data_IF_194077743568
#
_entry.id   IF_194077743568
#
_cell.length_a   1.000
_cell.length_b   1.000
_cell.length_c   1.000
_cell.angle_alpha   90.00
_cell.angle_beta   90.00
_cell.angle_gamma   90.00
#
_symmetry.space_group_name_H-M   'P 1'
#
loop_
_entity.id
_entity.type
_entity.pdbx_description
1 polymer ?
#
# COMPACT_ATOMS: atom_id res chain seq x y z
N UNK A 1 -37.46 33.55 4.12
CA UNK A 1 -37.31 31.73 4.54
C UNK A 1 -36.10 30.91 3.95
N UNK A 2 -36.22 31.30 2.65
CA UNK A 2 -35.24 30.08 1.19
C UNK A 2 -34.14 30.56 2.01
N UNK A 3 -33.26 31.39 2.72
CA UNK A 3 -31.92 31.23 3.33
C UNK A 3 -31.58 30.46 4.14
N UNK A 4 -32.54 30.01 5.04
CA UNK A 4 -32.44 29.25 5.86
C UNK A 4 -31.91 27.56 5.59
N UNK A 5 -32.98 27.34 4.40
CA UNK A 5 -32.48 25.70 4.01
C UNK A 5 -31.45 26.02 2.98
N UNK A 6 -30.93 27.22 2.47
CA UNK A 6 -29.93 27.01 1.56
C UNK A 6 -28.24 26.37 2.46
N UNK A 7 -28.56 27.02 3.67
CA UNK A 7 -27.48 27.46 4.43
C UNK A 7 -27.11 25.39 5.39
N UNK A 8 -28.48 25.26 5.28
CA UNK A 8 -28.10 24.15 5.71
C UNK A 8 -27.63 22.81 5.00
N UNK A 9 -27.98 23.04 3.63
CA UNK A 9 -27.46 22.09 2.26
C UNK A 9 -25.82 22.42 2.64
N UNK A 10 -25.47 23.59 2.18
CA UNK A 10 -24.32 24.30 2.23
C UNK A 10 -23.14 23.46 3.29
N UNK A 11 -24.02 23.31 4.40
CA UNK A 11 -23.21 22.07 5.75
C UNK A 11 -23.08 20.73 5.76
N UNK A 12 -23.75 20.40 4.94
CA UNK A 12 -24.06 19.32 4.93
C UNK A 12 -23.38 18.19 3.80
N UNK A 13 -22.89 19.47 2.54
CA UNK A 13 -22.19 19.05 1.38
C UNK A 13 -21.01 18.85 1.80
N UNK A 14 -20.41 19.88 2.65
CA UNK A 14 -19.16 20.20 3.12
C UNK A 14 -18.82 19.18 4.22
N UNK A 15 -19.67 18.23 4.88
CA UNK A 15 -19.47 17.33 5.90
C UNK A 15 -19.36 16.39 5.37
N UNK A 16 -20.12 16.24 3.80
CA UNK A 16 -19.63 14.87 3.20
C UNK A 16 -17.64 14.96 2.59
N UNK A 17 -17.89 15.99 2.15
CA UNK A 17 -16.10 16.00 1.55
C UNK A 17 -15.07 15.74 2.40
N UNK A 18 -15.09 16.14 3.44
CA UNK A 18 -14.14 16.03 4.92
C UNK A 18 -14.32 14.55 5.10
N UNK A 19 -15.22 13.87 4.86
CA UNK A 19 -15.60 12.39 5.18
C UNK A 19 -14.69 12.00 4.23
N UNK A 20 -15.28 12.01 2.77
CA UNK A 20 -14.67 11.21 1.78
C UNK A 20 -12.78 11.52 1.45
N UNK A 21 -12.31 12.77 1.63
CA UNK A 21 -10.89 12.75 2.24
C UNK A 21 -10.14 12.15 3.29
N UNK A 22 -10.80 11.84 4.30
CA UNK A 22 -10.54 10.85 5.55
C UNK A 22 -10.02 9.68 5.18
N UNK A 23 -11.03 8.89 4.17
CA UNK A 23 -11.33 8.00 3.68
C UNK A 23 -10.43 7.11 2.70
N UNK A 24 -9.65 7.72 1.77
CA UNK A 24 -9.08 7.63 0.75
C UNK A 24 -7.45 7.19 0.94
N UNK A 25 -7.49 5.96 0.45
CA UNK A 25 -5.86 4.94 0.15
C UNK A 25 -4.82 5.90 -0.39
N UNK A 26 -4.12 6.09 -0.28
CA UNK A 26 -3.25 6.72 -1.58
C UNK A 26 -2.33 5.22 -2.23
N UNK A 27 -2.60 6.04 -3.92
CA UNK A 27 -1.81 5.05 -4.87
C UNK A 27 -0.84 5.49 -5.40
N UNK A 28 0.22 5.60 -4.84
CA UNK A 28 1.45 6.39 -5.50
C UNK A 28 1.71 5.00 -6.45
N UNK A 29 2.37 5.25 -7.96
CA UNK A 29 3.23 4.50 -8.39
C UNK A 29 4.53 4.02 -7.44
N UNK A 30 5.08 2.88 -7.92
CA UNK A 30 6.43 2.02 -7.31
C UNK A 30 7.70 3.40 -7.32
N UNK A 31 7.61 4.42 -8.92
CA UNK A 31 8.72 4.83 -8.75
C UNK A 31 8.54 6.30 -7.80
N UNK A 32 6.96 6.76 -7.90
CA UNK A 32 6.61 7.89 -6.96
C UNK A 32 7.15 7.33 -5.30
N UNK A 33 6.87 6.28 -5.02
CA UNK A 33 7.28 5.93 -3.72
C UNK A 33 8.59 6.18 -3.11
N UNK A 34 9.70 5.47 -4.73
CA UNK A 34 11.11 5.26 -4.16
C UNK A 34 11.52 6.46 -4.04
N UNK A 35 11.20 7.88 -4.96
CA UNK A 35 11.73 9.00 -5.22
C UNK A 35 11.37 10.26 -4.12
N UNK A 36 10.23 9.43 -3.09
CA UNK A 36 9.77 10.44 -1.96
C UNK A 36 9.78 9.80 -0.71
N UNK A 37 10.37 8.93 -0.18
CA UNK A 37 10.00 8.02 0.54
C UNK A 37 9.21 8.49 1.64
N UNK A 38 10.24 9.56 2.17
CA UNK A 38 9.64 10.52 3.15
C UNK A 38 7.88 10.89 3.73
N UNK A 39 7.51 11.12 2.20
CA UNK A 39 6.13 11.22 2.02
C UNK A 39 5.13 10.34 2.62
N UNK A 40 5.70 8.68 2.02
CA UNK A 40 4.52 7.63 2.00
C UNK A 40 4.84 6.86 3.71
N UNK A 41 5.87 7.34 4.41
CA UNK A 41 6.37 6.71 5.63
C UNK A 41 5.16 6.72 6.36
N UNK A 42 5.52 5.26 6.44
CA UNK A 42 3.98 5.01 8.07
C UNK A 42 2.80 5.38 7.31
N UNK A 43 2.52 5.43 6.03
CA UNK A 43 1.33 5.93 5.53
C UNK A 43 0.79 4.43 4.78
N UNK A 44 -0.30 3.92 4.80
CA UNK A 44 -1.18 3.06 3.76
C UNK A 44 -1.23 3.41 2.77
N UNK A 45 -0.48 2.62 1.92
CA UNK A 45 -0.79 2.79 0.15
C UNK A 45 -1.07 1.48 -0.58
N UNK A 46 -1.36 2.05 -1.96
CA UNK A 46 -2.33 0.32 -2.61
C UNK A 46 -1.19 0.70 -3.81
N UNK A 47 -0.56 -0.86 -3.96
CA UNK A 47 0.48 -0.86 -5.71
C UNK A 47 -0.92 -1.93 -6.02
N UNK A 48 -0.88 -1.70 -7.41
CA UNK A 48 -0.99 -3.57 -8.33
C UNK A 48 0.24 -3.40 -9.08
N UNK A 49 0.47 -4.55 -9.15
CA UNK A 49 1.34 -5.08 -10.27
C UNK A 49 1.74 -6.92 -10.22
N UNK A 50 2.33 -7.01 -10.73
CA UNK A 50 3.02 -8.59 -11.16
C UNK A 50 4.30 -8.80 -10.10
N UNK A 51 3.91 -10.13 -9.53
CA UNK A 51 5.34 -10.24 -8.64
C UNK A 51 6.17 -11.02 -9.59
N UNK A 52 7.66 -10.20 -8.94
CA UNK A 52 8.44 -10.93 -10.22
C UNK A 52 9.68 -11.67 -9.15
N UNK A 53 9.38 -11.59 -7.97
CA UNK A 53 10.08 -12.93 -7.12
C UNK A 53 9.41 -12.84 -5.93
N UNK A 54 9.97 -14.57 -4.93
CA UNK A 54 8.68 -14.23 -4.14
C UNK A 54 9.76 -15.41 -3.31
N UNK A 55 9.79 -15.60 -2.22
CA UNK A 55 11.13 -16.38 -1.00
C UNK A 55 10.92 -15.96 0.34
N UNK A 56 10.98 -17.08 0.94
CA UNK A 56 10.69 -17.42 2.79
C UNK A 56 12.11 -17.29 3.16
N UNK A 57 12.33 -16.67 4.26
CA UNK A 57 13.45 -16.69 5.20
C UNK A 57 13.12 -18.12 5.87
N UNK A 58 14.41 -19.09 6.15
CA UNK A 58 14.56 -19.70 7.26
C UNK A 58 14.42 -19.39 8.66
N UNK A 59 13.51 -20.45 9.86
CA UNK A 59 13.33 -19.93 10.71
C UNK A 59 12.83 -18.57 11.18
N UNK A 60 12.32 -17.29 10.06
CA UNK A 60 11.66 -16.43 10.41
C UNK A 60 10.06 -16.75 9.47
N UNK A 61 9.23 -16.20 10.65
CA UNK A 61 7.91 -16.68 9.97
C UNK A 61 7.37 -15.06 9.23
N UNK A 62 7.97 -15.00 8.52
CA UNK A 62 7.72 -13.58 7.41
C UNK A 62 8.14 -13.82 6.46
N UNK A 63 7.58 -13.60 5.28
CA UNK A 63 7.92 -13.94 3.57
C UNK A 63 8.37 -12.26 3.22
N UNK A 64 8.99 -12.69 1.83
CA UNK A 64 9.27 -11.43 0.90
C UNK A 64 9.14 -11.43 -0.71
N UNK A 65 8.06 -10.93 -1.26
CA UNK A 65 7.74 -10.54 -2.30
C UNK A 65 8.27 -9.39 -3.24
N UNK A 66 8.26 -9.38 -4.46
CA UNK A 66 8.53 -8.39 -5.05
C UNK A 66 7.48 -7.57 -6.33
N UNK A 67 7.08 -6.72 -6.08
CA UNK A 67 5.96 -6.55 -7.24
C UNK A 67 6.78 -5.06 -7.77
N UNK A 68 6.13 -5.44 -9.28
CA UNK A 68 6.78 -4.49 -10.66
C UNK A 68 5.07 -3.81 -10.78
N UNK A 69 5.20 -2.53 -10.62
CA UNK A 69 3.65 -1.71 -11.46
C UNK A 69 4.27 -1.30 -12.82
N UNK A 70 5.44 -1.20 -13.00
CA UNK A 70 5.82 -0.98 -14.71
C UNK A 70 6.53 0.03 -14.58
N UNK A 71 6.50 0.91 -13.43
CA UNK A 71 7.67 1.74 -12.86
C UNK A 71 8.46 1.31 -12.47
N UNK A 72 8.74 0.39 -11.32
CA UNK A 72 9.82 -0.37 -10.95
C UNK A 72 9.21 -0.99 -9.59
N UNK A 73 10.20 -1.64 -9.19
CA UNK A 73 10.11 -2.71 -8.17
C UNK A 73 9.75 -2.66 -7.30
N UNK A 74 8.96 -2.88 -6.00
CA UNK A 74 8.86 -2.94 -4.44
C UNK A 74 9.22 -3.71 -3.46
N UNK A 75 9.72 -4.24 -2.51
CA UNK A 75 9.79 -5.18 -1.82
C UNK A 75 8.48 -5.08 -0.85
N UNK A 76 7.62 -6.39 -1.00
CA UNK A 76 6.56 -6.05 0.24
C UNK A 76 6.69 -7.52 1.40
N UNK A 77 6.87 -7.14 2.81
CA UNK A 77 7.16 -7.68 3.68
C UNK A 77 5.36 -8.19 4.06
N UNK A 78 5.57 -9.85 4.25
CA UNK A 78 4.04 -10.21 4.61
C UNK A 78 4.41 -11.36 6.07
N UNK A 79 3.27 -11.14 7.06
CA UNK A 79 4.05 -11.42 8.08
C UNK A 79 2.85 -12.92 8.14
N UNK A 80 2.06 -12.79 7.56
CA UNK A 80 0.95 -13.78 7.63
C UNK A 80 0.20 -14.13 6.08
N UNK A 81 0.10 -15.37 5.91
CA UNK A 81 -1.31 -15.81 4.79
C UNK A 81 -0.46 -16.11 3.89
N UNK A 82 -1.03 -16.05 2.24
CA UNK A 82 -0.79 -16.25 1.54
C UNK A 82 0.40 -15.36 0.95
N UNK A 83 1.54 -16.39 0.31
CA UNK A 83 2.57 -15.31 -0.67
C UNK A 83 2.04 -15.79 -2.00
N UNK A 84 1.82 -14.46 -2.63
CA UNK A 84 1.61 -15.05 -4.14
C UNK A 84 2.84 -15.76 -5.09
N UNK A 85 2.51 -16.38 -6.10
CA UNK A 85 3.33 -17.07 -6.84
C UNK A 85 4.12 -15.65 -7.70
N UNK A 86 5.30 -15.55 -8.44
CA UNK A 86 6.08 -15.21 -9.38
C UNK A 86 5.27 -15.30 -10.59
N UNK A 87 4.62 -14.16 -10.93
CA UNK A 87 3.40 -13.83 -12.69
C UNK A 87 2.31 -13.78 -11.97
N UNK A 88 1.97 -13.55 -10.65
CA UNK A 88 0.72 -13.32 -10.39
C UNK A 88 0.23 -11.99 -10.73
N UNK A 89 -1.00 -11.47 -10.68
CA UNK A 89 -1.35 -9.97 -10.81
C UNK A 89 -1.74 -9.66 -9.37
N UNK A 90 -1.45 -8.95 -8.86
CA UNK A 90 -2.06 -8.58 -7.21
C UNK A 90 -2.04 -7.13 -7.22
N UNK A 91 -2.99 -6.62 -5.88
CA UNK A 91 -3.25 -5.68 -5.52
C UNK A 91 -2.59 -5.57 -3.93
N UNK A 92 -1.77 -4.49 -3.65
CA UNK A 92 -0.96 -5.04 -2.32
C UNK A 92 -1.04 -3.72 -1.43
N UNK A 93 -1.83 -4.04 -0.39
CA UNK A 93 -2.18 -2.81 0.22
C UNK A 93 -1.47 -2.63 1.53
N UNK A 94 -0.43 -1.99 2.44
CA UNK A 94 0.38 -1.91 3.29
C UNK A 94 0.92 -0.59 3.83
N UNK A 95 1.63 -0.84 4.79
CA UNK A 95 2.01 0.59 5.10
C UNK A 95 3.35 0.21 5.08
N UNK A 96 3.51 1.70 4.36
CA UNK A 96 5.43 2.14 3.78
C UNK A 96 6.42 2.11 5.11
N UNK A 97 7.63 1.27 4.83
CA UNK A 97 8.46 1.11 6.26
C UNK A 97 9.70 1.37 5.62
N UNK A 98 10.98 2.19 5.70
CA UNK A 98 12.08 2.30 5.81
C UNK A 98 13.59 1.61 5.36
N UNK A 99 12.94 1.26 6.94
CA UNK A 99 13.78 -0.01 7.47
C UNK A 99 13.84 -1.20 8.35
N UNK A 100 13.83 -2.51 8.08
CA UNK A 100 13.42 -3.26 9.03
C UNK A 100 15.00 -4.31 8.95
N UNK A 101 15.18 -5.22 10.06
CA UNK A 101 16.18 -5.98 10.58
C UNK A 101 15.20 -7.78 10.77
N UNK A 102 15.49 -8.32 9.04
CA UNK A 102 14.87 -9.89 9.36
C UNK A 102 16.57 -10.69 8.76
N UNK A 103 16.29 -11.45 10.10
CA UNK A 103 17.24 -12.50 10.35
C UNK A 103 18.35 -11.78 9.95
N UNK A 104 19.15 -10.99 10.79
CA UNK A 104 20.60 -10.37 10.73
C UNK A 104 20.54 -9.62 8.99
N UNK A 105 19.84 -9.43 8.04
CA UNK A 105 19.95 -8.73 7.07
C UNK A 105 19.17 -7.26 7.10
N UNK A 106 19.62 -6.44 7.12
CA UNK A 106 18.87 -5.17 6.73
C UNK A 106 18.25 -5.11 5.59
N UNK A 107 16.44 -4.62 5.62
CA UNK A 107 15.78 -4.69 4.49
C UNK A 107 15.86 -2.58 4.30
N UNK A 108 15.35 -2.27 3.06
CA UNK A 108 15.10 -1.01 2.92
C UNK A 108 14.07 -0.77 2.81
N UNK A 109 13.50 0.44 1.55
CA UNK A 109 12.40 0.82 1.89
C UNK A 109 11.56 -1.15 1.17
N UNK A 110 10.50 -0.86 1.80
CA UNK A 110 9.32 -1.68 1.84
C UNK A 110 8.08 -1.57 2.32
N UNK A 111 7.28 -2.47 2.01
CA UNK A 111 5.60 -2.23 2.52
C UNK A 111 5.08 -3.44 3.52
N UNK A 112 4.68 -3.46 4.40
CA UNK A 112 4.08 -4.13 5.24
C UNK A 112 2.95 -4.26 4.89
N UNK A 113 2.23 -5.54 4.52
CA UNK A 113 1.30 -6.34 3.88
C UNK A 113 0.27 -6.18 4.96
N UNK A 114 -0.52 -5.46 4.67
CA UNK A 114 -1.79 -5.53 5.43
C UNK A 114 -3.23 -6.25 4.57
N UNK A 115 -3.08 -6.37 3.64
CA UNK A 115 -3.92 -6.86 2.59
C UNK A 115 -3.28 -6.65 1.54
N UNK A 116 -3.96 -8.33 0.85
CA UNK A 116 -3.81 -8.74 -0.84
C UNK A 116 -4.63 -9.10 -1.51
N UNK A 117 -4.89 -8.78 -2.63
CA UNK A 117 -6.13 -9.06 -3.35
C UNK A 117 -5.52 -9.39 -4.82
N UNK A 118 -5.76 -10.63 -5.10
CA UNK A 118 -5.10 -11.66 -6.60
C UNK A 118 -6.25 -10.74 -7.44
N UNK A 119 -5.61 -10.14 -8.54
CA UNK A 119 -6.76 -9.89 -9.79
C UNK A 119 -6.87 -11.17 -10.59
N UNK A 120 -7.70 -11.44 -11.06
CA UNK A 120 -8.06 -12.07 -12.14
C UNK A 120 -8.06 -11.43 -13.49
N UNK A 121 -6.79 -11.02 -13.94
CA UNK A 121 -6.59 -10.26 -15.45
C UNK A 121 -7.73 -9.21 -15.48
#
# INVERSE_FOLDING_TARGET
MSNRLSRLGAALALALLVSGCALATRRPSVAELKYNPGRYHDRTVSINGVVTSSWGMPLVPVRLYKVDDGTGEVTVLAQNGRVPTKGSRVRVEGRVQDVATLGGQAIGLHIEQTDIHFNRY
#
